data_IF_399045027529
#
_entry.id   IF_399045027529
#
_cell.length_a   1.000
_cell.length_b   1.000
_cell.length_c   1.000
_cell.angle_alpha   90.00
_cell.angle_beta   90.00
_cell.angle_gamma   90.00
#
_symmetry.space_group_name_H-M   'P 1'
#
loop_
_entity.id
_entity.type
_entity.pdbx_description
1 polymer ?
#
# COMPACT_ATOMS: atom_id res chain seq x y z
N UNK A 1 5.70 -6.90 23.46
CA UNK A 1 6.78 -5.81 23.00
C UNK A 1 6.38 -4.77 23.91
N UNK A 2 7.57 -3.97 24.12
CA UNK A 2 7.01 -2.58 25.01
C UNK A 2 8.28 -1.62 24.47
N UNK A 3 7.63 -0.56 24.30
CA UNK A 3 8.12 1.04 24.02
C UNK A 3 9.45 1.64 24.74
N UNK A 4 10.38 1.47 24.68
CA UNK A 4 11.81 1.99 25.49
C UNK A 4 12.29 3.63 25.20
N UNK A 5 12.09 3.33 23.94
CA UNK A 5 12.27 5.24 23.23
C UNK A 5 11.17 5.89 22.18
N UNK A 6 11.24 6.98 21.66
CA UNK A 6 10.50 7.57 21.24
C UNK A 6 11.66 9.08 20.42
N UNK A 7 11.25 8.93 19.05
CA UNK A 7 11.85 10.35 18.32
C UNK A 7 10.59 10.76 18.11
N UNK A 8 10.50 12.30 17.71
CA UNK A 8 9.36 12.67 16.82
C UNK A 8 9.73 14.11 16.41
N UNK A 9 9.82 14.00 15.31
CA UNK A 9 10.58 14.95 14.11
C UNK A 9 9.78 16.77 14.91
N UNK A 10 8.07 16.39 14.53
CA UNK A 10 7.36 17.98 14.92
C UNK A 10 6.29 17.65 15.84
N UNK A 11 6.30 18.58 16.62
CA UNK A 11 5.51 18.77 17.96
C UNK A 11 4.55 19.74 17.75
N UNK A 12 3.70 19.62 17.12
CA UNK A 12 2.27 20.68 16.94
C UNK A 12 1.63 20.77 18.55
N UNK A 13 0.72 21.88 18.71
CA UNK A 13 0.22 21.94 19.62
C UNK A 13 -1.12 20.47 19.86
N UNK A 14 -0.93 20.25 21.36
CA UNK A 14 -1.81 19.09 21.26
C UNK A 14 -0.88 17.57 21.20
N UNK A 15 0.32 17.65 20.78
CA UNK A 15 1.08 16.78 20.29
C UNK A 15 1.02 15.61 21.81
N UNK A 16 0.75 14.60 21.40
CA UNK A 16 0.42 13.57 23.11
C UNK A 16 2.02 13.39 23.86
N UNK A 17 3.36 12.75 22.81
CA UNK A 17 4.59 12.01 22.86
C UNK A 17 4.88 12.19 24.13
N UNK A 18 5.16 13.38 24.88
CA UNK A 18 5.60 13.63 26.04
C UNK A 18 4.60 13.20 27.31
N UNK A 19 3.73 13.02 27.26
CA UNK A 19 2.85 12.56 28.19
C UNK A 19 2.61 10.94 28.14
N UNK A 20 2.35 10.34 26.63
CA UNK A 20 2.53 8.56 26.61
C UNK A 20 3.87 8.57 26.91
N UNK A 21 4.77 9.75 27.14
CA UNK A 21 6.26 8.62 27.39
C UNK A 21 6.46 8.57 28.98
N UNK A 22 5.53 9.57 29.84
CA UNK A 22 5.29 9.53 31.21
C UNK A 22 4.33 8.42 31.75
N UNK A 23 3.55 8.31 31.18
CA UNK A 23 2.14 7.32 31.28
C UNK A 23 3.03 6.10 31.21
N UNK A 24 3.75 5.65 30.25
CA UNK A 24 4.10 4.00 29.68
C UNK A 24 5.93 4.23 30.10
N UNK A 25 6.52 4.89 30.89
CA UNK A 25 7.71 5.35 31.27
C UNK A 25 8.80 4.90 30.04
N UNK A 26 8.81 5.89 29.22
CA UNK A 26 9.74 6.27 27.86
C UNK A 26 10.48 7.17 28.10
N UNK A 27 11.07 7.40 26.96
CA UNK A 27 12.13 8.73 26.80
C UNK A 27 11.91 9.21 25.36
N UNK A 28 11.18 10.40 25.14
CA UNK A 28 11.73 10.98 24.23
C UNK A 28 13.03 11.90 24.13
N UNK A 29 13.63 11.40 22.69
CA UNK A 29 15.29 11.68 22.56
C UNK A 29 15.23 12.54 21.53
N UNK A 30 16.13 13.55 21.10
CA UNK A 30 15.69 14.95 19.84
C UNK A 30 16.41 13.99 18.83
N UNK A 31 16.94 12.62 18.62
CA UNK A 31 17.29 12.53 17.27
C UNK A 31 17.00 11.22 17.11
N UNK A 32 16.97 10.78 16.04
CA UNK A 32 16.88 9.17 15.91
C UNK A 32 18.04 8.46 17.01
N UNK A 33 19.25 9.02 16.77
CA UNK A 33 20.60 7.71 17.09
C UNK A 33 20.54 7.92 18.52
N UNK A 34 20.00 8.48 19.28
CA UNK A 34 20.22 8.76 20.34
C UNK A 34 18.85 8.17 21.33
N UNK A 35 17.91 8.14 20.06
CA UNK A 35 16.48 6.79 20.78
C UNK A 35 16.82 5.50 20.85
N UNK A 36 17.91 5.48 19.26
CA UNK A 36 18.01 3.67 19.00
C UNK A 36 19.64 3.55 20.14
N UNK A 37 19.77 4.29 20.99
CA UNK A 37 20.68 4.38 22.05
C UNK A 37 20.63 4.23 23.29
N UNK A 38 19.12 4.25 23.43
CA UNK A 38 18.76 5.12 24.28
C UNK A 38 19.12 6.06 25.62
N UNK A 39 20.25 6.86 24.65
CA UNK A 39 20.92 7.64 25.40
C UNK A 39 22.57 7.20 25.80
N UNK A 40 22.59 6.00 25.55
CA UNK A 40 23.87 5.51 25.76
C UNK A 40 24.87 5.44 24.19
N UNK A 41 26.05 4.90 23.98
CA UNK A 41 27.10 5.07 23.64
C UNK A 41 26.94 3.56 22.11
N UNK A 42 25.70 3.09 22.28
CA UNK A 42 25.26 1.60 21.89
C UNK A 42 23.78 1.41 21.46
N UNK A 43 23.85 0.90 20.22
CA UNK A 43 22.72 0.47 20.12
C UNK A 43 21.75 -0.64 20.87
N UNK A 44 20.28 0.26 21.63
CA UNK A 44 20.09 -0.66 22.76
C UNK A 44 18.74 -1.03 22.80
N UNK A 45 18.19 -1.13 21.35
CA UNK A 45 16.65 -1.52 21.03
C UNK A 45 16.78 -2.97 20.23
N UNK A 46 16.01 -3.61 20.42
CA UNK A 46 15.29 -4.55 20.13
C UNK A 46 14.99 -4.88 18.39
N UNK A 47 14.35 -3.84 18.20
CA UNK A 47 13.97 -3.74 16.69
C UNK A 47 12.89 -1.66 16.42
N UNK A 48 12.97 -1.27 15.43
CA UNK A 48 12.10 -0.48 14.89
C UNK A 48 11.29 -0.25 14.57
N UNK A 49 10.10 0.64 14.61
CA UNK A 49 9.19 1.37 14.50
C UNK A 49 8.70 2.45 13.91
N UNK A 50 9.42 2.54 12.35
CA UNK A 50 9.00 4.17 12.15
C UNK A 50 8.26 4.35 10.99
N UNK A 51 7.55 5.41 11.29
CA UNK A 51 6.01 6.07 11.37
C UNK A 51 6.46 7.39 10.75
N UNK A 52 6.36 7.35 9.35
CA UNK A 52 6.60 9.02 8.51
C UNK A 52 5.19 9.34 7.81
N UNK A 53 4.61 9.18 8.58
CA UNK A 53 3.27 9.73 8.02
C UNK A 53 2.81 11.55 8.89
N UNK A 54 1.38 11.81 8.78
CA UNK A 54 0.86 12.71 9.34
C UNK A 54 2.13 14.05 10.13
N UNK A 55 2.49 15.19 9.10
CA UNK A 55 3.33 16.28 9.57
C UNK A 55 2.94 17.31 8.50
N UNK A 56 4.00 18.61 8.39
CA UNK A 56 3.89 19.36 7.74
C UNK A 56 5.01 19.20 6.97
N UNK A 57 5.36 18.79 5.72
CA UNK A 57 6.33 18.44 4.92
C UNK A 57 6.03 18.68 3.14
N UNK A 58 7.15 19.45 2.64
CA UNK A 58 6.64 20.22 1.43
C UNK A 58 6.76 19.23 0.26
N UNK A 59 5.83 19.58 -0.25
CA UNK A 59 5.59 18.84 -1.73
C UNK A 59 6.61 18.87 -3.20
N UNK A 60 6.64 17.96 -3.93
CA UNK A 60 7.02 17.86 -4.96
C UNK A 60 5.90 18.56 -6.18
N UNK A 61 7.01 18.66 -7.04
CA UNK A 61 5.71 18.76 -8.73
C UNK A 61 4.70 17.52 -8.97
N UNK A 62 5.16 16.48 -8.52
CA UNK A 62 4.00 15.57 -8.75
C UNK A 62 2.64 15.79 -7.67
N UNK A 63 3.02 16.42 -6.66
CA UNK A 63 2.30 16.69 -5.51
C UNK A 63 2.12 15.78 -4.26
N UNK A 64 3.57 14.83 -4.35
CA UNK A 64 3.69 14.26 -3.44
C UNK A 64 4.37 14.93 -2.47
N UNK A 65 3.45 14.72 -0.56
CA UNK A 65 4.21 14.73 0.45
C UNK A 65 5.62 14.01 0.37
N UNK A 66 6.42 14.99 0.39
CA UNK A 66 8.07 14.43 0.58
C UNK A 66 8.16 13.89 2.26
N UNK A 67 7.55 12.88 2.78
CA UNK A 67 7.43 12.47 4.10
C UNK A 67 9.14 11.84 4.07
N UNK A 68 9.38 11.84 5.58
CA UNK A 68 11.14 11.73 5.97
C UNK A 68 11.01 10.25 5.84
N UNK A 69 10.41 9.35 5.39
CA UNK A 69 10.88 7.81 5.65
C UNK A 69 12.22 7.08 5.69
N UNK A 70 12.65 7.81 4.21
CA UNK A 70 14.16 7.54 3.67
C UNK A 70 15.12 7.84 4.89
N UNK A 71 14.87 9.44 4.87
CA UNK A 71 15.75 10.03 5.89
C UNK A 71 15.72 9.33 7.56
N UNK A 72 14.86 9.07 7.86
CA UNK A 72 14.88 8.02 9.13
C UNK A 72 15.42 7.24 9.17
N UNK A 73 14.63 5.91 7.66
CA UNK A 73 15.62 4.68 7.94
C UNK A 73 16.69 5.00 7.29
N UNK A 74 17.74 5.58 6.68
CA UNK A 74 18.98 5.82 6.71
C UNK A 74 20.08 6.67 8.04
N UNK A 75 19.10 6.94 8.44
CA UNK A 75 19.72 7.38 10.11
C UNK A 75 19.55 6.39 11.11
N UNK A 76 18.64 5.05 10.67
CA UNK A 76 18.96 3.93 11.74
C UNK A 76 20.13 3.22 10.85
N UNK A 77 19.95 2.84 9.54
CA UNK A 77 21.00 2.30 9.02
C UNK A 77 22.39 2.64 9.10
N UNK A 78 22.64 4.08 9.48
CA UNK A 78 23.98 4.72 9.96
C UNK A 78 24.41 4.19 11.38
N UNK A 79 23.34 4.20 12.02
CA UNK A 79 24.04 3.74 13.27
C UNK A 79 24.19 2.37 13.32
N UNK A 80 23.38 1.46 12.55
CA UNK A 80 23.66 0.42 12.67
C UNK A 80 25.15 -0.29 12.04
N UNK A 81 25.50 0.45 10.95
CA UNK A 81 26.80 0.62 10.83
C UNK A 81 27.78 1.07 11.48
N UNK A 82 27.60 2.11 12.69
CA UNK A 82 29.02 2.73 13.59
C UNK A 82 28.56 1.74 14.38
N UNK A 83 27.54 0.76 14.99
CA UNK A 83 27.56 0.26 16.26
C UNK A 83 28.09 -1.25 15.82
N UNK A 84 27.82 -2.03 14.73
CA UNK A 84 28.27 -2.93 13.88
C UNK A 84 27.22 -4.02 14.46
N UNK A 85 25.75 -3.83 14.50
CA UNK A 85 24.69 -4.28 14.79
C UNK A 85 23.11 -3.74 14.41
N UNK A 86 22.38 -4.92 13.42
CA UNK A 86 21.49 -4.51 12.58
C UNK A 86 20.17 -4.67 13.46
N UNK A 87 19.03 -4.37 13.36
CA UNK A 87 17.89 -4.96 13.91
C UNK A 87 16.77 -4.95 13.04
N UNK A 88 15.84 -5.38 12.90
CA UNK A 88 14.47 -5.32 12.17
C UNK A 88 13.60 -3.87 12.36
N UNK A 89 13.55 -3.72 10.82
CA UNK A 89 12.63 -2.22 11.05
C UNK A 89 11.51 -2.37 10.05
N UNK A 90 10.22 -2.13 10.98
CA UNK A 90 9.17 -1.59 9.99
C UNK A 90 8.91 -0.40 9.67
N UNK A 91 8.78 -0.29 8.50
CA UNK A 91 8.72 1.32 7.67
C UNK A 91 6.80 1.36 7.08
N UNK A 92 6.17 2.14 7.83
CA UNK A 92 4.87 2.15 7.28
C UNK A 92 4.73 2.95 5.91
N UNK A 93 3.85 2.21 5.20
CA UNK A 93 2.81 2.27 3.76
C UNK A 93 4.38 2.61 3.07
N UNK A 94 4.21 3.08 1.58
CA UNK A 94 4.92 2.95 1.09
C UNK A 94 6.38 3.49 1.37
N UNK A 95 7.56 2.75 1.31
CA UNK A 95 9.41 2.96 1.52
C UNK A 95 9.74 4.68 1.13
N UNK A 96 9.35 4.88 -0.11
CA UNK A 96 9.94 6.28 -0.21
C UNK A 96 9.03 7.27 -0.83
N UNK A 97 8.55 8.05 -1.53
CA UNK A 97 8.26 8.77 -2.50
C UNK A 97 9.15 8.42 -4.12
N UNK A 98 10.15 7.96 -4.03
CA UNK A 98 11.00 8.01 -4.98
C UNK A 98 11.62 6.35 -4.74
N UNK A 99 11.23 5.92 -5.86
CA UNK A 99 11.89 4.62 -6.46
C UNK A 99 13.43 4.51 -5.85
N UNK A 100 14.01 4.89 -6.82
CA UNK A 100 16.00 5.12 -5.82
C UNK A 100 15.93 5.22 -4.37
N UNK A 101 15.22 5.99 -4.06
CA UNK A 101 15.61 6.02 -2.26
C UNK A 101 15.01 4.43 -1.80
N UNK A 102 13.25 4.30 -2.19
CA UNK A 102 12.64 2.95 -1.73
C UNK A 102 13.92 1.34 -1.98
N UNK A 103 14.14 1.90 -3.18
CA UNK A 103 15.31 0.82 -3.61
C UNK A 103 16.18 0.47 -2.22
N UNK A 104 17.21 1.75 -2.31
CA UNK A 104 18.14 1.82 -1.48
C UNK A 104 18.24 1.66 -0.43
N UNK A 105 16.59 1.63 0.41
CA UNK A 105 16.21 0.75 1.74
C UNK A 105 15.79 -0.25 1.64
N UNK A 106 15.55 -0.87 0.63
CA UNK A 106 15.60 -2.17 0.49
C UNK A 106 16.85 -3.13 0.42
N UNK A 107 17.84 -2.50 -0.73
CA UNK A 107 19.33 -2.98 -0.62
C UNK A 107 20.21 -2.89 1.07
N UNK A 108 19.87 -1.83 1.65
CA UNK A 108 20.62 -1.90 2.83
C UNK A 108 20.31 -2.62 3.52
N UNK A 109 18.43 -3.11 3.76
CA UNK A 109 18.25 -4.34 4.30
C UNK A 109 18.82 -6.08 4.17
N UNK A 110 18.98 -6.31 3.13
CA UNK A 110 19.59 -7.27 2.72
C UNK A 110 21.34 -7.13 2.96
N UNK A 111 21.93 -5.77 2.73
CA UNK A 111 23.46 -5.52 2.51
C UNK A 111 23.67 -5.85 4.31
N UNK A 112 22.67 -5.48 5.18
CA UNK A 112 23.00 -5.33 6.34
C UNK A 112 22.74 -6.63 7.13
N UNK A 113 21.68 -7.46 6.40
CA UNK A 113 20.75 -8.46 7.01
C UNK A 113 20.06 -8.57 8.25
N UNK A 114 18.99 -7.27 7.99
CA UNK A 114 18.03 -7.67 8.94
C UNK A 114 16.93 -7.21 8.06
N UNK A 115 15.68 -7.88 8.45
CA UNK A 115 14.53 -7.84 8.36
C UNK A 115 13.78 -6.25 8.07
N UNK A 116 13.39 -5.95 6.76
CA UNK A 116 12.68 -4.96 6.47
C UNK A 116 11.26 -5.44 5.95
N UNK A 117 10.32 -5.01 7.05
CA UNK A 117 8.62 -5.02 6.93
C UNK A 117 8.12 -3.99 6.23
N UNK A 118 7.33 -3.21 5.10
CA UNK A 118 6.93 -2.10 4.80
C UNK A 118 5.45 -2.35 4.31
N UNK A 119 4.53 -1.30 4.37
CA UNK A 119 3.15 -1.42 4.04
C UNK A 119 2.06 -0.97 4.59
N UNK A 120 1.65 -0.71 4.05
CA UNK A 120 -0.11 -0.39 4.68
C UNK A 120 -1.26 -1.43 5.41
N UNK A 121 -2.54 -1.24 5.71
CA UNK A 121 -3.18 -2.39 6.63
C UNK A 121 -4.07 -3.14 5.62
N UNK A 122 -4.21 -2.60 4.22
CA UNK A 122 -5.26 -3.07 3.25
C UNK A 122 -4.68 -4.57 3.06
N UNK A 123 -3.41 -5.14 2.66
CA UNK A 123 -3.26 -6.07 2.48
C UNK A 123 -3.17 -7.51 4.01
N UNK A 124 -3.34 -6.89 4.65
CA UNK A 124 -3.50 -7.97 5.78
C UNK A 124 -4.65 -7.54 6.99
N UNK A 125 -5.80 -7.09 5.72
CA UNK A 125 -7.02 -6.93 6.85
C UNK A 125 -8.11 -7.82 6.32
N UNK A 126 -8.99 -7.93 6.84
CA UNK A 126 -10.11 -8.53 6.48
C UNK A 126 -10.62 -8.76 5.50
N UNK A 127 -11.43 -9.73 4.06
CA UNK A 127 -11.36 -9.64 3.17
C UNK A 127 -12.71 -10.77 3.30
N UNK A 128 -13.81 -9.63 2.71
CA UNK A 128 -15.07 -10.38 2.51
C UNK A 128 -15.82 -10.13 0.75
N UNK A 129 -16.22 -11.72 0.43
CA UNK A 129 -15.48 -12.61 1.37
C UNK A 129 -14.16 -13.45 1.23
N UNK A 130 -13.95 -14.31 2.26
CA UNK A 130 -13.00 -14.50 2.29
C UNK A 130 -11.43 -15.24 1.38
N UNK A 131 -11.68 -14.37 0.27
CA UNK A 131 -10.53 -15.11 -0.60
C UNK A 131 -9.12 -14.66 -0.49
N UNK A 132 -8.27 -15.88 -1.17
CA UNK A 132 -6.76 -16.02 -1.40
C UNK A 132 -6.87 -16.52 -3.02
N UNK A 133 -6.54 -16.18 -3.38
CA UNK A 133 -5.89 -16.73 -4.93
C UNK A 133 -4.67 -17.93 -4.59
N UNK A 134 -5.84 -19.03 -5.31
CA UNK A 134 -4.53 -19.78 -5.34
C UNK A 134 -2.86 -19.54 -5.97
N UNK A 135 -1.60 -20.37 -5.06
CA UNK A 135 -0.43 -19.74 -5.31
C UNK A 135 0.03 -20.42 -6.74
N UNK A 136 0.44 -19.98 -7.61
CA UNK A 136 0.57 -20.20 -8.88
C UNK A 136 -0.44 -20.51 -10.26
N UNK A 137 -1.77 -19.67 -9.63
CA UNK A 137 -2.73 -19.41 -10.44
C UNK A 137 -2.46 -18.74 -11.72
N UNK A 138 -3.10 -18.69 -12.79
CA UNK A 138 -3.19 -18.32 -14.42
C UNK A 138 -4.21 -17.07 -14.24
N UNK A 139 -3.77 -15.78 -14.11
CA UNK A 139 -4.58 -14.71 -14.23
C UNK A 139 -4.49 -13.61 -15.68
N UNK A 140 -5.96 -13.80 -16.16
CA UNK A 140 -5.97 -12.80 -17.46
C UNK A 140 -6.26 -11.24 -17.12
N UNK A 141 -6.85 -11.09 -16.26
CA UNK A 141 -7.03 -9.60 -16.17
C UNK A 141 -7.15 -9.01 -14.51
N UNK A 142 -6.87 -8.08 -13.70
CA UNK A 142 -7.27 -8.12 -12.56
C UNK A 142 -7.41 -6.62 -12.49
N UNK A 143 -8.67 -6.18 -11.68
CA UNK A 143 -9.14 -4.90 -11.49
C UNK A 143 -9.41 -4.56 -9.99
N UNK A 144 -9.17 -3.33 -9.42
CA UNK A 144 -9.22 -2.93 -8.17
C UNK A 144 -10.07 -1.11 -8.17
N UNK A 145 -11.11 -1.47 -7.49
CA UNK A 145 -11.64 -0.17 -7.21
C UNK A 145 -11.00 0.25 -5.98
N UNK A 146 -10.78 1.52 -5.95
CA UNK A 146 -10.15 2.43 -4.18
C UNK A 146 -10.71 3.46 -3.99
N UNK A 147 -10.57 4.33 -4.04
CA UNK A 147 -11.36 5.71 -3.06
C UNK A 147 -10.42 6.68 -2.15
N UNK A 148 -10.37 8.13 -2.63
CA UNK A 148 -9.21 8.52 -1.84
C UNK A 148 -8.69 9.48 -2.38
N UNK A 149 -7.79 10.49 -1.75
CA UNK A 149 -7.12 11.57 -2.42
C UNK A 149 -5.61 10.81 -2.80
N UNK A 150 -4.95 11.42 -4.24
CA UNK A 150 -4.17 10.88 -5.07
C UNK A 150 -2.86 10.89 -4.15
N UNK A 151 -1.86 9.85 -4.26
CA UNK A 151 -0.48 9.47 -3.82
C UNK A 151 -0.94 8.69 -2.26
N UNK A 152 -1.33 9.09 -1.23
CA UNK A 152 -1.41 8.43 -0.38
C UNK A 152 -2.44 7.21 -0.83
N UNK A 153 -3.87 7.03 -1.02
CA UNK A 153 -4.72 6.41 -1.30
C UNK A 153 -5.02 5.70 -2.22
N UNK A 154 -4.27 6.37 -3.42
CA UNK A 154 -3.67 5.25 -4.45
C UNK A 154 -2.42 4.44 -3.92
N UNK A 155 -1.72 4.81 -3.09
CA UNK A 155 -1.08 3.98 -2.63
C UNK A 155 -1.51 2.75 -2.20
N UNK A 156 -2.53 2.49 -1.34
CA UNK A 156 -3.15 1.81 -0.53
C UNK A 156 -3.77 1.20 -1.38
N UNK A 157 -4.72 1.54 -2.33
CA UNK A 157 -5.59 0.42 -2.81
C UNK A 157 -4.32 -0.32 -4.72
N UNK A 158 -3.33 0.05 -5.15
CA UNK A 158 -2.44 -0.23 -5.43
C UNK A 158 -1.40 -1.56 -4.46
N UNK A 159 -1.08 -1.22 -3.33
CA UNK A 159 -0.13 -2.32 -2.86
C UNK A 159 -1.68 -3.67 -2.19
N UNK A 160 -2.74 -3.17 -1.92
CA UNK A 160 -3.80 -4.09 -1.60
C UNK A 160 -4.20 -5.70 -3.06
N UNK A 161 -4.38 -4.41 -4.18
CA UNK A 161 -4.65 -5.16 -5.78
C UNK A 161 -2.85 -6.27 -5.92
N UNK A 162 -1.89 -5.77 -5.51
CA UNK A 162 -0.31 -6.10 -5.79
C UNK A 162 -0.35 -7.21 -4.71
N UNK A 163 -0.91 -7.49 -3.71
CA UNK A 163 -1.33 -8.84 -3.10
C UNK A 163 -1.83 -9.76 -3.29
N UNK A 164 -3.12 -9.37 -3.92
CA UNK A 164 -3.48 -10.84 -4.74
C UNK A 164 -2.72 -11.08 -5.72
N UNK A 165 -2.56 -10.71 -6.76
CA UNK A 165 -1.90 -10.84 -8.00
C UNK A 165 -0.16 -11.21 -7.90
N UNK A 166 0.28 -11.25 -6.85
CA UNK A 166 1.54 -11.55 -6.81
C UNK A 166 1.46 -13.42 -7.04
N UNK A 167 0.27 -13.68 -6.62
CA UNK A 167 0.27 -15.47 -6.21
C UNK A 167 0.34 -15.65 -7.89
N UNK A 168 0.39 -14.73 -8.98
CA UNK A 168 0.43 -15.76 -10.29
C UNK A 168 1.16 -16.69 -10.47
N UNK A 169 1.34 -17.51 -11.21
CA UNK A 169 2.36 -18.40 -11.97
C UNK A 169 3.18 -17.38 -11.88
N UNK A 170 4.68 -18.04 -11.25
CA UNK A 170 6.00 -17.85 -11.59
C UNK A 170 6.43 -16.36 -10.42
N UNK A 171 5.23 -16.09 -9.57
CA UNK A 171 5.41 -14.61 -8.89
C UNK A 171 5.44 -13.65 -9.64
N UNK A 172 6.05 -12.50 -8.54
CA UNK A 172 6.50 -11.00 -9.51
C UNK A 172 7.29 -11.44 -10.14
N UNK A 173 7.46 -10.32 -11.52
CA UNK A 173 8.03 -10.15 -12.22
C UNK A 173 8.97 -9.31 -12.99
N UNK A 174 8.32 -7.77 -12.15
CA UNK A 174 8.38 -6.64 -12.37
C UNK A 174 7.26 -5.79 -13.57
N UNK A 175 6.91 -4.15 -13.46
CA UNK A 175 6.28 -3.93 -14.17
C UNK A 175 6.77 -3.26 -15.44
N UNK A 176 6.24 -3.84 -16.89
CA UNK A 176 6.78 -3.47 -17.89
C UNK A 176 6.81 -1.93 -18.43
N UNK A 177 5.50 -1.78 -18.31
CA UNK A 177 4.73 0.05 -18.49
C UNK A 177 3.60 0.21 -17.61
N UNK A 178 4.03 1.77 -17.45
CA UNK A 178 2.08 2.59 -16.88
C UNK A 178 1.65 3.47 -17.41
N UNK A 179 0.33 3.98 -17.14
CA UNK A 179 -0.12 4.80 -17.68
C UNK A 179 -1.29 5.27 -16.61
N UNK A 180 -1.37 6.80 -16.51
CA UNK A 180 -2.04 7.30 -15.60
C UNK A 180 -3.21 8.25 -16.15
N UNK A 181 -4.43 8.20 -16.38
CA UNK A 181 -5.37 8.86 -17.12
C UNK A 181 -6.52 9.56 -16.29
N UNK A 182 -7.43 10.37 -16.44
CA UNK A 182 -7.75 10.97 -15.44
C UNK A 182 -9.61 11.16 -16.54
N UNK A 183 -10.25 11.72 -15.68
CA UNK A 183 -11.98 12.46 -16.09
C UNK A 183 -12.36 11.19 -16.95
N UNK A 184 -13.20 12.07 -18.27
CA UNK A 184 -13.72 11.13 -19.15
C UNK A 184 -13.41 10.04 -19.98
N UNK A 185 -11.87 10.42 -20.42
CA UNK A 185 -10.80 9.63 -21.24
C UNK A 185 -10.84 8.14 -19.95
N UNK A 186 -11.67 7.92 -18.50
CA UNK A 186 -11.46 6.68 -18.32
C UNK A 186 -12.36 6.26 -18.87
N UNK A 187 -13.72 6.45 -18.62
CA UNK A 187 -14.48 5.95 -19.37
C UNK A 187 -14.69 5.63 -21.01
N UNK A 188 -13.82 6.77 -21.36
CA UNK A 188 -13.52 5.89 -22.68
C UNK A 188 -12.69 4.84 -23.34
N UNK A 189 -12.35 4.83 -22.20
CA UNK A 189 -10.57 3.55 -22.39
C UNK A 189 -11.96 2.35 -21.50
N UNK A 190 -12.92 2.47 -20.97
CA UNK A 190 -14.06 1.35 -20.55
C UNK A 190 -14.35 0.49 -21.66
N UNK A 191 -15.35 1.60 -22.39
CA UNK A 191 -15.90 1.56 -23.77
C UNK A 191 -14.95 0.98 -24.83
N UNK A 192 -13.80 1.51 -25.13
CA UNK A 192 -12.64 0.83 -25.66
C UNK A 192 -12.21 -0.16 -25.56
N UNK A 193 -12.73 -1.10 -24.37
CA UNK A 193 -11.87 -1.95 -23.60
C UNK A 193 -10.80 -2.49 -23.22
N UNK A 194 -10.20 -1.10 -22.50
CA UNK A 194 -8.89 -1.43 -22.19
C UNK A 194 -8.99 -2.20 -20.22
N UNK A 195 -9.84 -1.76 -19.73
CA UNK A 195 -10.71 -2.60 -18.71
C UNK A 195 -11.71 -3.16 -18.56
N UNK A 196 -11.80 -3.73 -18.16
CA UNK A 196 -13.24 -4.70 -17.87
C UNK A 196 -14.21 -4.04 -17.28
N UNK A 197 -15.74 -4.14 -18.20
CA UNK A 197 -16.49 -3.74 -17.16
C UNK A 197 -16.91 -5.04 -16.37
N UNK A 198 -16.71 -6.05 -16.78
CA UNK A 198 -17.15 -7.54 -15.67
C UNK A 198 -16.29 -7.25 -14.60
N UNK A 199 -15.36 -6.91 -14.36
CA UNK A 199 -14.33 -7.30 -13.26
C UNK A 199 -14.99 -5.75 -12.11
N UNK A 200 -15.10 -5.10 -13.21
CA UNK A 200 -15.89 -3.39 -12.34
C UNK A 200 -16.92 -4.04 -11.40
N UNK A 201 -18.23 -4.26 -11.90
CA UNK A 201 -19.13 -5.08 -11.81
C UNK A 201 -19.53 -5.85 -10.50
N UNK A 202 -18.16 -7.07 -10.96
CA UNK A 202 -17.83 -7.91 -10.08
C UNK A 202 -17.06 -7.88 -8.17
N UNK A 203 -16.46 -6.03 -8.98
CA UNK A 203 -15.77 -5.61 -7.54
C UNK A 203 -16.89 -5.08 -7.15
N UNK A 204 -17.42 -3.91 -7.36
CA UNK A 204 -18.63 -3.28 -6.93
C UNK A 204 -19.94 -3.92 -5.72
N UNK A 205 -19.99 -5.20 -6.50
CA UNK A 205 -20.89 -5.97 -5.77
C UNK A 205 -20.76 -6.38 -4.40
N UNK A 206 -19.27 -6.49 -4.25
CA UNK A 206 -18.38 -6.43 -2.67
C UNK A 206 -18.34 -5.23 -1.89
N UNK A 207 -19.18 -3.90 -2.30
CA UNK A 207 -19.05 -3.10 -1.48
C UNK A 207 -19.89 -3.29 -0.23
N UNK A 208 -19.88 -2.48 0.76
CA UNK A 208 -21.17 -2.60 1.45
C UNK A 208 -21.51 -0.80 1.83
N UNK A 209 -20.52 -0.13 1.20
CA UNK A 209 -21.09 1.75 1.35
C UNK A 209 -21.23 1.82 -0.43
N UNK A 210 -22.09 1.38 -0.43
CA UNK A 210 -22.46 2.27 -2.37
C UNK A 210 -23.15 3.62 -1.54
N UNK A 211 -22.72 4.72 -2.67
CA UNK A 211 -23.06 5.89 -2.41
C UNK A 211 -24.25 5.99 -3.12
N UNK A 212 -24.55 7.54 -3.34
CA UNK A 212 -25.68 8.07 -4.02
C UNK A 212 -27.28 7.15 -3.72
N UNK A 213 -28.48 7.04 -4.62
CA UNK A 213 -29.35 6.29 -4.19
C UNK A 213 -29.33 5.08 -3.23
N UNK A 214 -28.52 4.10 -2.62
CA UNK A 214 -28.59 3.11 -1.79
C UNK A 214 -27.89 4.12 -0.23
N UNK A 215 -27.68 5.01 -0.34
CA UNK A 215 -27.02 6.10 1.14
C UNK A 215 -27.87 6.90 1.37
N UNK A 216 -28.48 7.76 0.19
CA UNK A 216 -29.80 8.28 0.21
C UNK A 216 -31.43 7.87 0.61
N UNK A 217 -31.74 6.40 0.27
CA UNK A 217 -32.67 5.70 0.58
C UNK A 217 -32.63 4.44 0.75
N UNK A 218 -31.35 3.71 1.24
CA UNK A 218 -31.20 2.45 1.68
C UNK A 218 -31.69 1.27 0.40
N UNK A 219 -32.17 1.69 -1.12
CA UNK A 219 -32.86 0.66 -2.09
C UNK A 219 -30.95 0.06 -2.44
N UNK A 220 -31.27 -0.80 -3.39
CA UNK A 220 -30.17 -1.84 -3.84
C UNK A 220 -29.81 -0.94 -4.83
N UNK A 221 -29.07 -0.75 -5.98
CA UNK A 221 -28.90 -0.47 -7.02
C UNK A 221 -27.52 -0.64 -7.96
N UNK A 222 -27.85 -0.94 -9.40
CA UNK A 222 -26.72 -1.33 -10.45
C UNK A 222 -26.19 0.40 -10.70
N UNK A 223 -25.24 0.41 -10.22
CA UNK A 223 -24.68 1.98 -10.41
C UNK A 223 -23.88 2.03 -11.97
N UNK A 224 -23.72 0.46 -12.61
CA UNK A 224 -23.02 0.45 -13.58
C UNK A 224 -24.37 0.56 -14.92
N UNK A 225 -25.17 -0.06 -14.96
CA UNK A 225 -26.40 -0.28 -15.83
C UNK A 225 -27.29 1.20 -16.00
N UNK A 226 -27.55 0.93 -14.49
CA UNK A 226 -28.36 2.63 -14.68
C UNK A 226 -27.71 3.64 -14.98
N UNK A 227 -26.52 3.57 -14.99
CA UNK A 227 -25.28 5.09 -15.07
C UNK A 227 -24.87 6.14 -14.18
N UNK A 228 -26.12 5.49 -12.90
CA UNK A 228 -25.40 6.58 -11.32
C UNK A 228 -24.02 6.57 -11.62
N UNK A 229 -23.16 5.60 -11.53
CA UNK A 229 -21.57 6.06 -11.87
C UNK A 229 -21.32 6.78 -12.23
N UNK A 230 -21.45 7.43 -13.49
CA UNK A 230 -21.30 8.13 -14.43
C UNK A 230 -21.58 9.64 -13.41
N UNK A 231 -22.79 10.08 -12.77
CA UNK A 231 -23.11 11.12 -11.83
C UNK A 231 -22.07 11.32 -10.78
N UNK A 232 -22.07 10.04 -10.09
CA UNK A 232 -21.62 10.14 -8.63
C UNK A 232 -20.09 10.43 -8.78
N UNK A 233 -19.38 9.99 -9.68
CA UNK A 233 -17.74 9.66 -10.18
C UNK A 233 -17.77 11.46 -11.15
N UNK A 234 -17.55 12.62 -10.60
CA UNK A 234 -17.29 13.15 -11.15
C UNK A 234 -15.73 13.21 -12.15
N UNK A 235 -14.37 13.05 -10.99
CA UNK A 235 -13.37 12.98 -11.87
C UNK A 235 -12.62 11.78 -11.45
N UNK A 236 -12.96 10.52 -12.39
CA UNK A 236 -12.45 9.17 -12.00
C UNK A 236 -11.08 9.61 -12.54
N UNK A 237 -9.81 8.28 -12.19
CA UNK A 237 -8.35 8.20 -12.40
C UNK A 237 -8.56 6.50 -12.52
N UNK A 238 -7.69 6.05 -13.85
CA UNK A 238 -7.27 4.84 -13.89
C UNK A 238 -6.37 4.80 -13.82
N UNK A 239 -5.58 3.71 -13.38
CA UNK A 239 -3.88 3.82 -13.38
C UNK A 239 -3.99 2.27 -14.08
N UNK A 240 -3.19 1.79 -15.24
CA UNK A 240 -3.01 1.47 -16.11
C UNK A 240 -1.95 0.40 -15.69
N UNK A 241 -1.58 -0.74 -15.33
CA UNK A 241 -0.05 -1.26 -14.99
C UNK A 241 -0.15 -2.88 -16.08
N UNK A 242 1.06 -2.56 -16.83
CA UNK A 242 1.37 -3.66 -18.06
C UNK A 242 2.61 -4.45 -17.10
N UNK A 243 2.35 -6.44 -16.78
CA UNK A 243 3.69 -6.79 -16.00
C UNK A 243 4.82 -6.96 -16.94
N UNK A 244 6.06 -7.45 -16.80
CA UNK A 244 6.87 -8.33 -17.37
C UNK A 244 6.96 -9.46 -17.67
N UNK A 245 5.60 -10.08 -17.16
CA UNK A 245 5.07 -11.66 -18.06
C UNK A 245 3.77 -11.72 -19.03
N UNK A 246 3.11 -10.21 -19.17
CA UNK A 246 2.20 -9.80 -19.35
C UNK A 246 0.47 -9.54 -18.72
N UNK A 247 0.68 -9.68 -18.04
CA UNK A 247 -0.73 -9.28 -17.03
C UNK A 247 -1.09 -7.84 -17.19
N UNK A 248 -2.12 -7.72 -17.69
CA UNK A 248 -2.53 -6.06 -17.44
C UNK A 248 -3.47 -6.23 -15.80
N UNK A 249 -3.61 -5.23 -15.26
CA UNK A 249 -4.18 -4.93 -14.08
C UNK A 249 -4.62 -3.47 -14.21
N UNK A 250 -5.73 -3.13 -13.79
CA UNK A 250 -5.96 -1.71 -13.45
C UNK A 250 -6.77 -1.10 -12.65
N UNK A 251 -6.02 -0.17 -11.58
CA UNK A 251 -6.90 0.37 -10.41
C UNK A 251 -8.04 1.90 -10.72
N UNK A 252 -8.83 1.57 -10.37
CA UNK A 252 -9.39 2.83 -10.95
C UNK A 252 -10.35 3.20 -9.54
N UNK A 253 -10.21 4.78 -9.55
CA UNK A 253 -10.36 5.54 -8.28
C UNK A 253 -11.87 6.43 -8.53
N UNK A 254 -12.81 5.31 -7.79
CA UNK A 254 -13.86 6.00 -8.43
C UNK A 254 -14.41 6.88 -6.62
N UNK A 255 -13.97 7.68 -6.37
CA UNK A 255 -14.73 8.69 -5.29
C UNK A 255 -16.05 9.27 -5.89
N UNK A 256 -16.70 8.71 -4.91
CA UNK A 256 -18.40 9.12 -5.13
C UNK A 256 -19.41 8.09 -4.72
N UNK A 257 -18.72 6.95 -5.68
CA UNK A 257 -19.27 5.71 -6.02
C UNK A 257 -19.68 4.78 -4.46
N UNK A 258 -18.58 4.61 -4.01
CA UNK A 258 -18.14 3.90 -2.80
C UNK A 258 -17.61 4.54 -1.89
N UNK A 259 -17.09 3.67 -0.77
CA UNK A 259 -16.41 4.43 0.78
C UNK A 259 -15.23 3.10 0.80
N UNK A 260 -15.37 2.14 0.19
CA UNK A 260 -14.43 1.10 0.39
C UNK A 260 -13.48 0.56 -0.97
N UNK A 261 -13.12 0.14 -0.78
CA UNK A 261 -11.91 -1.02 -1.31
C UNK A 261 -12.03 -2.21 -1.74
N UNK A 262 -12.38 -2.53 -3.25
CA UNK A 262 -12.92 -3.89 -3.96
C UNK A 262 -11.67 -4.62 -4.93
N UNK A 263 -11.61 -5.14 -4.90
CA UNK A 263 -10.78 -6.27 -5.80
C UNK A 263 -11.81 -7.37 -6.72
N UNK A 264 -11.34 -7.45 -7.92
CA UNK A 264 -11.82 -8.49 -8.95
C UNK A 264 -11.01 -9.06 -9.80
N UNK A 265 -10.79 -10.48 -10.32
CA UNK A 265 -9.86 -10.61 -11.17
C UNK A 265 -10.44 -12.07 -11.97
N UNK A 266 -10.36 -11.75 -13.51
CA UNK A 266 -10.35 -13.21 -14.13
C UNK A 266 -9.27 -14.01 -13.83
N UNK A 267 -9.75 -15.29 -13.73
CA UNK A 267 -8.81 -16.74 -13.78
C UNK A 267 -8.85 -17.35 -14.73
N UNK A 268 -8.06 -17.55 -15.44
CA UNK A 268 -8.04 -19.05 -16.88
C UNK A 268 -9.07 -19.90 -16.22
N UNK A 269 -9.38 -20.35 -17.19
CA UNK A 269 -10.68 -21.56 -17.37
C UNK A 269 -11.84 -21.14 -15.30
N UNK A 270 -11.83 -20.22 -15.30
CA UNK A 270 -13.14 -19.49 -14.00
C UNK A 270 -13.86 -19.10 -14.95
N UNK A 271 -15.37 -19.41 -14.93
CA UNK A 271 -16.21 -18.87 -15.78
C UNK A 271 -17.11 -17.26 -15.37
N UNK A 272 -16.09 -17.27 -13.86
CA UNK A 272 -17.16 -16.02 -13.05
C UNK A 272 -15.89 -15.36 -12.41
N UNK A 273 -15.76 -14.17 -12.17
CA UNK A 273 -14.39 -13.22 -12.01
C UNK A 273 -14.49 -13.86 -10.57
N UNK A 274 -13.46 -13.74 -9.41
CA UNK A 274 -12.95 -13.87 -8.28
C UNK A 274 -13.36 -12.21 -7.91
N UNK A 275 -13.69 -12.24 -6.94
CA UNK A 275 -14.12 -10.90 -6.44
C UNK A 275 -14.31 -11.06 -4.58
N UNK A 276 -13.33 -9.67 -4.19
CA UNK A 276 -13.44 -9.37 -2.51
C UNK A 276 -13.42 -7.95 -1.99
N UNK A 277 -14.06 -7.48 -0.91
CA UNK A 277 -13.58 -6.28 -0.07
C UNK A 277 -12.80 -6.60 0.74
N UNK A 278 -11.63 -5.63 0.06
CA UNK A 278 -10.56 -5.22 1.43
C UNK A 278 -11.47 -3.98 2.80
N UNK A 279 -12.10 -5.42 3.66
CA UNK A 279 -12.77 -4.56 4.96
C UNK A 279 -11.81 -3.69 5.64
N UNK A 280 -12.18 -2.64 5.77
CA UNK A 280 -11.78 -1.20 6.68
C UNK A 280 -13.22 -1.15 7.57
N UNK A 281 -13.25 -2.15 8.95
CA UNK A 281 -13.67 -1.87 9.61
C UNK A 281 -14.27 -0.58 10.71
N UNK A 282 -15.67 0.08 10.59
CA UNK A 282 -15.81 1.06 11.34
C UNK A 282 -15.14 1.62 12.43
N UNK A 283 -14.81 2.89 12.77
CA UNK A 283 -15.06 3.43 14.28
C UNK A 283 -15.51 3.39 14.77
N UNK A 284 -15.00 3.38 16.18
CA UNK A 284 -14.25 3.17 16.63
C UNK A 284 -12.63 2.38 16.55
N UNK A 285 -13.31 1.12 16.42
CA UNK A 285 -12.24 -0.36 16.63
C UNK A 285 -11.16 -0.48 15.62
N UNK A 286 -11.50 0.18 14.36
CA UNK A 286 -9.87 0.36 13.55
C UNK A 286 -9.04 -1.11 13.39
N UNK A 287 -9.89 -2.24 13.31
CA UNK A 287 -9.00 -3.88 13.57
C UNK A 287 -8.16 -3.56 12.47
N UNK A 288 -8.35 -3.42 11.58
CA UNK A 288 -7.71 -3.36 10.51
C UNK A 288 -6.10 -2.89 10.77
N UNK A 289 -5.91 -1.68 11.85
CA UNK A 289 -4.48 -1.55 12.42
C UNK A 289 -3.98 -2.81 13.37
N UNK A 290 -4.91 -3.33 13.83
CA UNK A 290 -4.06 -4.00 14.88
C UNK A 290 -3.83 -5.36 14.02
N UNK A 291 -4.64 -5.63 12.67
CA UNK A 291 -3.98 -6.55 11.74
C UNK A 291 -2.50 -6.74 11.56
N UNK A 292 -2.14 -5.37 10.96
CA UNK A 292 -0.81 -4.77 10.76
C UNK A 292 0.15 -5.18 11.66
N UNK A 293 -0.88 -4.38 12.87
CA UNK A 293 0.25 -4.49 14.15
C UNK A 293 0.94 -6.31 14.88
N UNK A 294 -0.23 -7.16 14.03
CA UNK A 294 0.04 -8.54 14.90
C UNK A 294 1.41 -8.95 13.56
N UNK A 295 1.84 -8.38 12.15
CA UNK A 295 2.40 -9.00 11.51
C UNK A 295 3.79 -8.01 11.92
N UNK A 296 3.69 -6.66 12.50
CA UNK A 296 4.76 -6.51 13.05
C UNK A 296 5.55 -6.87 14.16
N UNK A 297 4.60 -7.27 15.28
CA UNK A 297 5.13 -8.21 15.92
C UNK A 297 6.00 -9.65 16.01
N UNK A 298 4.98 -10.35 14.83
CA UNK A 298 5.84 -11.33 14.02
C UNK A 298 7.62 -10.76 13.78
N UNK A 299 7.50 -9.58 12.81
CA UNK A 299 8.75 -9.65 12.39
C UNK A 299 9.43 -9.02 13.59
N UNK A 300 9.36 -8.63 14.67
CA UNK A 300 10.10 -7.93 15.83
C UNK A 300 10.57 -8.94 16.52
N UNK A 301 9.35 -10.29 16.53
CA UNK A 301 10.25 -11.61 17.46
C UNK A 301 10.94 -12.22 16.55
N UNK A 302 10.61 -12.46 15.15
CA UNK A 302 11.17 -13.17 14.32
C UNK A 302 12.72 -12.85 14.31
N UNK A 303 12.54 -11.87 13.75
CA UNK A 303 14.20 -11.26 12.76
C UNK A 303 13.28 -11.06 11.45
N UNK A 304 12.20 -11.45 11.10
CA UNK A 304 12.30 -12.09 9.67
C UNK A 304 10.69 -11.80 8.85
N UNK A 305 10.75 -10.71 8.03
CA UNK A 305 9.49 -10.09 7.51
C UNK A 305 8.61 -11.29 6.90
N UNK A 306 7.31 -11.10 7.47
CA UNK A 306 6.52 -12.45 6.88
C UNK A 306 5.96 -12.14 5.15
N UNK A 307 5.95 -11.09 4.70
CA UNK A 307 6.26 -11.01 3.08
C UNK A 307 7.00 -9.76 2.53
N UNK A 308 7.56 -10.02 1.63
CA UNK A 308 8.89 -9.11 1.39
C UNK A 308 8.63 -7.90 1.08
N UNK A 309 9.21 -7.01 1.16
CA UNK A 309 9.51 -5.62 1.28
C UNK A 309 9.82 -5.44 -0.27
N UNK A 310 10.18 -5.97 -1.38
CA UNK A 310 9.96 -6.19 -2.80
C UNK A 310 8.46 -5.45 -3.16
N UNK A 311 7.64 -6.43 -2.38
CA UNK A 311 6.27 -5.57 -2.89
C UNK A 311 5.78 -4.49 -2.62
N UNK A 312 6.45 -3.76 -1.54
CA UNK A 312 5.81 -2.50 -1.19
C UNK A 312 7.25 -1.67 -2.27
N UNK A 313 8.10 -1.96 -2.42
CA UNK A 313 9.14 -1.50 -3.64
C UNK A 313 8.46 -1.58 -4.90
N UNK A 314 7.80 -2.06 -5.31
CA UNK A 314 7.54 -2.09 -6.36
C UNK A 314 6.12 -1.23 -6.36
N UNK A 315 5.30 -1.44 -5.56
CA UNK A 315 4.34 -0.09 -5.67
C UNK A 315 4.64 0.90 -5.48
N UNK A 316 5.78 1.18 -5.01
CA UNK A 316 6.39 2.44 -4.84
C UNK A 316 6.47 2.86 -5.88
N UNK A 317 7.39 2.40 -6.69
CA UNK A 317 8.14 2.32 -7.80
C UNK A 317 6.80 2.76 -8.72
N UNK A 318 5.69 1.69 -8.96
CA UNK A 318 4.53 2.03 -9.95
C UNK A 318 3.75 3.07 -9.71
N UNK A 319 3.67 3.77 -8.73
CA UNK A 319 2.76 4.38 -7.86
C UNK A 319 3.45 6.15 -8.70
N UNK A 320 4.95 6.24 -8.58
CA UNK A 320 5.80 7.14 -8.84
C UNK A 320 5.70 7.08 -10.06
N UNK A 321 6.11 6.29 -11.03
CA UNK A 321 5.83 6.41 -12.98
C UNK A 321 4.47 6.53 -13.29
N UNK A 322 3.52 6.03 -12.50
CA UNK A 322 2.01 6.76 -13.03
C UNK A 322 1.87 8.25 -12.39
N UNK A 323 2.08 8.46 -11.51
CA UNK A 323 2.01 10.25 -11.03
C UNK A 323 3.16 10.62 -12.28
N UNK A 324 3.89 10.33 -12.21
CA UNK A 324 5.01 10.76 -13.78
C UNK A 324 4.32 10.81 -15.22
N UNK A 325 3.73 9.99 -15.41
CA UNK A 325 2.73 9.98 -16.46
C UNK A 325 1.64 10.73 -16.55
N UNK A 326 0.79 11.23 -15.37
CA UNK A 326 0.38 12.24 -15.28
C UNK A 326 0.85 13.63 -15.78
N UNK A 327 1.91 13.90 -14.96
CA UNK A 327 2.92 14.73 -14.99
C UNK A 327 3.60 15.25 -16.85
N UNK A 328 3.32 13.97 -17.27
CA UNK A 328 4.01 14.39 -18.68
C UNK A 328 2.65 14.43 -19.64
N UNK A 329 1.65 14.41 -19.03
CA UNK A 329 0.63 14.64 -20.25
C UNK A 329 -0.46 13.64 -20.21
N UNK A 330 -0.27 12.28 -19.21
CA UNK A 330 -1.02 11.06 -19.27
C UNK A 330 -0.43 10.07 -20.79
N UNK A 331 0.58 10.05 -20.99
CA UNK A 331 1.72 9.52 -21.76
C UNK A 331 1.67 7.62 -21.05
N UNK A 332 1.45 6.67 -21.83
CA UNK A 332 2.14 5.54 -21.45
C UNK A 332 3.95 5.26 -21.16
N UNK A 333 4.10 5.27 -19.90
CA UNK A 333 5.47 5.12 -19.60
C UNK A 333 6.35 3.53 -19.45
N UNK A 334 7.40 3.48 -20.42
CA UNK A 334 7.90 2.24 -20.18
C UNK A 334 8.83 2.30 -18.40
N UNK A 335 8.45 1.15 -18.02
CA UNK A 335 9.37 1.54 -16.49
C UNK A 335 10.53 0.27 -16.24
N UNK A 336 11.77 0.31 -17.51
CA UNK A 336 12.98 -0.40 -17.04
C UNK A 336 13.61 -0.87 -15.72
N UNK A 337 13.23 0.20 -15.07
CA UNK A 337 14.03 0.13 -13.69
C UNK A 337 13.39 -0.40 -12.36
N UNK A 338 11.62 -0.85 -12.86
CA UNK A 338 10.66 -1.64 -11.94
C UNK A 338 10.70 -3.13 -12.74
N UNK A 339 12.48 -3.67 -12.82
CA UNK A 339 12.45 -5.31 -13.12
C UNK A 339 12.54 -5.82 -11.25
N UNK A 340 11.39 -5.73 -11.00
CA UNK A 340 11.59 -5.98 -9.27
C UNK A 340 10.86 -7.78 -9.01
N UNK A 341 11.73 -8.92 -8.88
CA UNK A 341 11.07 -9.94 -8.99
C UNK A 341 11.43 -10.28 -7.26
N UNK A 342 10.06 -11.21 -6.84
CA UNK A 342 9.55 -11.55 -5.46
C UNK A 342 9.19 -12.87 -5.61
N UNK A 343 9.13 -14.01 -4.98
CA UNK A 343 7.81 -14.85 -4.68
C UNK A 343 6.90 -14.33 -3.12
N UNK A 344 5.70 -14.65 -3.39
CA UNK A 344 4.50 -14.23 -2.62
C UNK A 344 5.08 -15.21 -1.63
N UNK A 345 4.28 -15.12 0.33
CA UNK A 345 4.18 -16.06 0.98
C UNK A 345 3.50 -16.57 0.43
N UNK A 346 3.92 -18.16 1.04
CA UNK A 346 2.68 -19.38 0.84
C UNK A 346 1.78 -19.08 2.02
N UNK A 347 1.72 -18.98 2.80
CA UNK A 347 0.40 -18.77 3.54
C UNK A 347 0.09 -17.49 3.86
N UNK A 348 -1.16 -17.40 3.93
CA UNK A 348 -2.01 -16.18 4.08
C UNK A 348 -1.60 -14.87 4.99
N UNK A 349 -1.77 -13.67 4.39
CA UNK A 349 -1.50 -12.38 5.21
C UNK A 349 -2.28 -11.93 5.63
N UNK A 350 -3.67 -11.95 5.36
CA UNK A 350 -4.69 -11.20 5.49
C UNK A 350 -5.60 -12.43 6.92
N UNK A 351 -5.96 -11.22 7.44
CA UNK A 351 -6.97 -11.73 8.46
C UNK A 351 -8.23 -12.44 8.84
N UNK A 352 -8.10 -13.59 9.55
CA UNK A 352 -8.93 -15.06 9.05
C UNK A 352 -9.49 -15.36 10.51
N UNK A 353 -10.20 -15.93 10.97
CA UNK A 353 -11.01 -16.54 11.29
C UNK A 353 -10.70 -17.72 12.44
#
# INVERSE_FOLDING_TARGET
MEVVSLFVDQKPEGDQSLDRAREFGFSVYPTIAEALRCGGDKLAVDAVLSIGEHGDYPHNEKNQVLYPRYEFFKECVKVFEEDGRAVPIFNDKHLSYSFEKAKEMVDDGHRLGFGVLAGSSLPVTWRLPDVELPLECEIEEALMVGVGGSDPMDYHALEAMQCMIERRKGGETGVAAVQLIEGDAVWQAGKDGRWSYQLLEAALSRSDTPCGLTDEDGRTQDMISNGEIYRLVENPAAYFIEYNDGLRATLLMLNGAVRDYCFAAQLKNEPVPVSTQFFLTPTPNVTYSACLIAKIEELFETGIAPYPAERTLLVSGTLESCLTSRLQGHVRLETPHLNVEYRPPAESQHARR
#
